data_IF_061057338472
#
_entry.id   IF_061057338472
#
_cell.length_a   1.000
_cell.length_b   1.000
_cell.length_c   1.000
_cell.angle_alpha   90.00
_cell.angle_beta   90.00
_cell.angle_gamma   90.00
#
_symmetry.space_group_name_H-M   'P 1'
#
loop_
_entity.id
_entity.type
_entity.pdbx_description
1 polymer ?
#
# COMPACT_ATOMS: atom_id res chain seq x y z
N UNK A 1 12.35 7.02 3.80
CA UNK A 1 11.30 6.83 3.61
C UNK A 1 11.45 5.53 4.83
N UNK A 2 10.10 5.72 5.59
CA UNK A 2 10.33 4.62 7.01
C UNK A 2 8.99 3.83 6.69
N UNK A 3 9.76 2.64 7.02
CA UNK A 3 8.62 1.30 7.26
C UNK A 3 7.47 1.50 7.84
N UNK A 4 6.18 1.28 6.88
CA UNK A 4 4.94 1.63 7.71
C UNK A 4 5.06 1.96 9.32
N UNK A 5 5.26 0.86 9.69
CA UNK A 5 4.84 0.41 11.42
C UNK A 5 6.55 1.96 12.44
N UNK A 6 6.99 2.28 11.56
CA UNK A 6 7.86 3.19 12.47
C UNK A 6 7.66 4.76 11.61
N UNK A 7 6.77 4.38 10.63
CA UNK A 7 6.46 6.12 10.31
C UNK A 7 5.38 6.20 11.65
N UNK A 8 4.22 5.31 11.81
CA UNK A 8 3.50 5.53 12.81
C UNK A 8 3.58 6.04 14.24
N UNK A 9 4.69 4.63 14.26
CA UNK A 9 5.46 5.20 16.03
C UNK A 9 6.12 6.56 16.19
N UNK A 10 6.69 7.09 15.28
CA UNK A 10 7.60 8.17 15.08
C UNK A 10 6.92 9.42 14.63
N UNK A 11 5.96 9.29 13.73
CA UNK A 11 4.72 10.15 13.50
C UNK A 11 5.70 11.67 13.39
N UNK A 12 5.64 12.13 14.93
CA UNK A 12 6.42 13.11 15.20
C UNK A 12 7.49 13.92 14.10
N UNK A 13 8.32 13.30 14.10
CA UNK A 13 10.21 13.21 13.71
C UNK A 13 9.23 13.60 11.79
N UNK A 14 8.67 12.35 11.26
CA UNK A 14 7.91 13.12 9.44
C UNK A 14 7.12 14.09 9.45
N UNK A 15 6.48 14.55 10.58
CA UNK A 15 5.66 15.54 10.48
C UNK A 15 6.44 16.65 10.50
N UNK A 16 7.74 16.82 11.39
CA UNK A 16 8.75 17.99 11.14
C UNK A 16 9.36 18.12 10.07
N UNK A 17 10.08 16.64 9.96
CA UNK A 17 10.77 17.07 8.20
C UNK A 17 9.99 17.09 7.68
N UNK A 18 8.64 17.10 7.07
CA UNK A 18 7.64 17.47 5.78
C UNK A 18 7.43 19.18 6.16
N UNK A 19 7.49 19.54 7.71
CA UNK A 19 7.37 20.90 7.93
C UNK A 19 7.85 21.56 7.70
N UNK A 20 9.91 21.27 7.33
CA UNK A 20 10.81 21.56 6.93
C UNK A 20 10.79 21.67 4.93
N UNK A 21 9.93 21.09 4.72
CA UNK A 21 10.13 20.89 3.01
C UNK A 21 10.41 19.16 2.18
N UNK A 22 10.33 18.46 3.01
CA UNK A 22 10.76 17.31 3.09
C UNK A 22 9.26 16.89 2.14
N UNK A 23 9.28 15.98 1.53
CA UNK A 23 8.40 15.04 1.02
C UNK A 23 8.68 13.24 1.59
N UNK A 24 7.58 13.17 2.47
CA UNK A 24 7.64 11.34 3.14
C UNK A 24 7.05 10.57 2.40
N UNK A 25 7.78 9.38 2.14
CA UNK A 25 6.65 8.38 1.75
C UNK A 25 6.79 7.20 2.96
N UNK A 26 6.09 5.79 2.65
CA UNK A 26 6.22 5.09 3.09
C UNK A 26 6.40 3.87 2.60
N UNK A 27 7.19 2.64 3.34
CA UNK A 27 7.65 1.58 2.68
C UNK A 27 7.04 -0.09 3.61
N UNK A 28 7.24 -1.43 2.60
CA UNK A 28 6.86 -1.97 3.25
C UNK A 28 7.99 -2.98 2.61
N UNK A 29 8.24 -4.55 3.53
CA UNK A 29 8.62 -5.46 2.70
C UNK A 29 8.41 -6.83 3.53
N UNK A 30 9.43 -7.44 3.81
CA UNK A 30 9.86 -8.68 4.58
C UNK A 30 9.16 -8.43 6.49
N UNK A 31 9.09 -7.01 6.48
CA UNK A 31 8.55 -6.65 7.80
C UNK A 31 8.10 -5.26 7.32
N UNK A 32 6.76 -4.77 8.19
CA UNK A 32 5.95 -5.59 9.19
C UNK A 32 4.97 -6.66 8.23
N UNK A 33 4.85 -7.20 8.94
CA UNK A 33 3.71 -8.36 8.85
C UNK A 33 2.65 -8.66 9.37
N UNK A 34 1.38 -9.59 9.61
CA UNK A 34 0.49 -9.45 10.75
C UNK A 34 -1.17 -8.43 10.46
N UNK A 35 -1.03 -7.78 11.89
CA UNK A 35 -1.75 -6.90 11.25
C UNK A 35 -1.65 -5.61 10.20
N UNK A 36 -0.44 -5.63 10.17
CA UNK A 36 0.47 -4.30 9.43
C UNK A 36 -0.63 -4.55 7.89
N UNK A 37 -0.63 -3.23 6.79
CA UNK A 37 -0.23 -3.50 5.62
C UNK A 37 0.67 -3.55 4.91
N UNK A 38 0.85 -4.64 3.81
CA UNK A 38 2.06 -5.42 3.01
C UNK A 38 1.29 -5.41 1.90
N UNK A 39 2.27 -6.03 0.94
CA UNK A 39 2.05 -6.65 0.09
C UNK A 39 2.30 -8.35 -0.49
N UNK A 40 2.53 -9.09 0.50
CA UNK A 40 2.81 -10.29 0.78
C UNK A 40 2.09 -11.65 0.07
N UNK A 41 2.08 -12.34 -0.54
CA UNK A 41 1.34 -13.10 -1.06
C UNK A 41 0.33 -13.89 -0.14
N UNK A 42 0.49 -14.10 1.12
CA UNK A 42 -0.23 -14.69 2.14
C UNK A 42 -0.87 -13.98 2.67
N UNK A 43 -1.51 -12.48 2.51
CA UNK A 43 -2.52 -11.97 3.10
C UNK A 43 -3.27 -11.28 2.05
N UNK A 44 -4.84 -10.44 2.93
CA UNK A 44 -6.16 -10.38 1.93
C UNK A 44 -5.31 -9.43 0.86
N UNK A 45 -5.67 -9.31 -0.26
CA UNK A 45 -5.40 -8.67 -1.51
C UNK A 45 -6.23 -7.44 -1.55
N UNK A 46 -7.04 -7.29 -0.17
CA UNK A 46 -7.13 -5.48 -0.11
C UNK A 46 -6.42 -5.08 0.07
N UNK A 47 -5.02 -5.17 0.59
CA UNK A 47 -4.17 -4.59 1.41
C UNK A 47 -3.27 -3.97 0.96
N UNK A 48 -3.29 -4.39 -0.82
CA UNK A 48 -2.07 -3.10 -1.43
C UNK A 48 -3.24 -2.37 -2.22
N UNK A 49 -3.94 -2.43 -2.20
CA UNK A 49 -5.41 -0.94 -2.74
C UNK A 49 -5.02 -0.17 -1.65
N UNK A 50 -5.37 -0.73 0.00
CA UNK A 50 -5.26 0.20 0.83
C UNK A 50 -3.92 1.28 1.13
N UNK A 51 -2.72 0.61 0.42
CA UNK A 51 -1.55 1.69 0.42
C UNK A 51 -1.82 2.99 -0.20
N UNK A 52 -2.77 3.47 -0.99
CA UNK A 52 -2.92 4.57 -1.43
C UNK A 52 -4.03 5.48 -0.43
N UNK A 53 -4.68 4.58 0.43
CA UNK A 53 -5.69 5.22 1.36
C UNK A 53 -5.21 5.27 2.61
N UNK A 54 -3.75 4.75 3.41
CA UNK A 54 -2.96 4.92 3.68
C UNK A 54 -2.42 5.99 3.64
N UNK A 55 -2.25 6.53 2.47
CA UNK A 55 -1.27 7.85 2.11
C UNK A 55 -2.11 9.08 2.19
N UNK A 56 -3.24 9.00 1.86
CA UNK A 56 -4.50 10.05 2.36
C UNK A 56 -4.37 9.79 3.14
N UNK A 57 -4.89 8.91 4.31
CA UNK A 57 -5.04 9.35 5.57
C UNK A 57 -4.01 9.96 6.62
N UNK A 58 -2.19 9.88 5.78
CA UNK A 58 -1.41 10.75 6.43
C UNK A 58 -0.77 11.59 5.60
N UNK A 59 -1.21 11.81 4.93
CA UNK A 59 -0.70 12.71 4.05
C UNK A 59 0.66 12.66 3.12
N UNK A 60 1.40 11.62 3.44
CA UNK A 60 2.10 10.76 2.49
C UNK A 60 2.17 11.19 1.19
N UNK A 61 3.24 11.50 0.08
CA UNK A 61 3.56 11.46 -1.07
C UNK A 61 3.31 9.82 -1.91
N UNK A 62 4.00 9.06 -1.41
CA UNK A 62 3.96 7.66 -2.13
C UNK A 62 4.29 6.67 -1.08
N UNK A 63 4.77 5.38 -1.86
CA UNK A 63 4.61 4.44 -1.42
C UNK A 63 5.92 3.47 -2.19
N UNK A 64 6.93 3.23 -1.47
CA UNK A 64 7.89 2.54 -2.42
C UNK A 64 8.49 0.70 -1.60
N UNK A 65 8.76 0.09 -2.50
CA UNK A 65 8.98 -1.50 -2.31
C UNK A 65 10.30 -1.93 -3.49
N UNK A 66 10.71 -2.60 -2.48
CA UNK A 66 12.11 -3.00 -3.22
C UNK A 66 12.14 -4.39 -4.02
N UNK A 67 11.47 -5.10 -4.11
CA UNK A 67 11.27 -6.40 -4.87
C UNK A 67 9.66 -5.91 -5.85
N UNK A 68 10.27 -5.80 -7.26
CA UNK A 68 9.23 -5.50 -8.30
C UNK A 68 9.52 -7.14 -8.81
N UNK A 69 10.45 -7.55 -9.28
CA UNK A 69 10.66 -8.30 -10.04
C UNK A 69 12.38 -9.21 -9.38
N UNK A 70 12.68 -8.59 -8.28
CA UNK A 70 13.40 -9.23 -7.48
C UNK A 70 14.44 -10.86 -7.18
N UNK A 71 14.28 -11.42 -8.12
CA UNK A 71 13.99 -12.94 -8.08
C UNK A 71 15.33 -13.42 -7.40
N UNK A 72 15.74 -14.34 -7.17
CA UNK A 72 17.15 -15.26 -6.89
C UNK A 72 16.91 -16.37 -8.51
N UNK A 73 18.13 -16.12 -8.42
CA UNK A 73 18.75 -16.79 -9.66
C UNK A 73 18.38 -18.28 -10.26
N UNK A 74 18.08 -18.76 -8.92
CA UNK A 74 17.22 -20.35 -8.91
C UNK A 74 15.67 -20.19 -8.51
N UNK A 75 15.18 -18.88 -8.19
CA UNK A 75 14.17 -18.81 -7.76
C UNK A 75 13.22 -18.86 -9.39
N UNK A 76 12.48 -19.89 -9.59
CA UNK A 76 11.09 -20.08 -10.40
C UNK A 76 9.90 -19.53 -9.14
N UNK A 77 9.54 -17.98 -9.82
CA UNK A 77 8.42 -17.41 -9.04
C UNK A 77 6.98 -18.44 -8.95
N UNK A 78 7.06 -19.23 -9.99
CA UNK A 78 5.72 -19.95 -9.80
C UNK A 78 5.44 -21.29 -8.98
N UNK A 79 6.74 -21.63 -8.39
CA UNK A 79 7.28 -22.65 -7.64
C UNK A 79 7.40 -22.47 -6.38
N UNK A 80 8.18 -21.37 -5.84
CA UNK A 80 9.32 -20.53 -4.91
C UNK A 80 8.85 -18.98 -4.95
N UNK A 81 7.79 -19.15 -3.85
CA UNK A 81 7.23 -17.87 -3.06
C UNK A 81 8.32 -17.61 -1.79
N UNK A 82 8.94 -18.41 -1.22
CA UNK A 82 9.47 -18.09 -0.38
C UNK A 82 10.84 -18.54 -0.37
N UNK A 83 12.20 -17.62 -0.09
CA UNK A 83 13.60 -17.64 -0.76
C UNK A 83 14.56 -17.48 0.74
N UNK A 84 15.66 -18.40 0.45
CA UNK A 84 16.48 -17.63 1.89
C UNK A 84 17.35 -15.91 1.47
N UNK A 85 17.48 -15.48 2.53
CA UNK A 85 17.96 -14.14 2.97
C UNK A 85 19.13 -14.03 3.79
N UNK A 86 20.18 -14.79 3.84
CA UNK A 86 21.09 -14.96 4.28
C UNK A 86 20.99 -15.71 5.76
N UNK A 87 22.38 -16.26 5.92
CA UNK A 87 21.76 -17.18 7.14
C UNK A 87 20.72 -17.97 7.10
N UNK A 88 19.91 -17.92 8.22
CA UNK A 88 19.07 -18.71 8.56
C UNK A 88 17.51 -18.33 8.49
N UNK A 89 17.28 -17.11 7.85
CA UNK A 89 16.52 -16.23 7.57
C UNK A 89 15.54 -16.32 6.06
N UNK A 90 14.21 -16.22 6.48
CA UNK A 90 13.90 -16.60 4.53
C UNK A 90 12.93 -15.45 4.74
N UNK A 91 12.49 -15.10 3.10
CA UNK A 91 12.09 -13.53 2.92
C UNK A 91 10.41 -14.44 2.95
N UNK A 92 9.17 -13.91 3.53
CA UNK A 92 7.73 -14.19 3.44
C UNK A 92 7.99 -14.13 1.80
N UNK A 93 6.77 -14.92 1.83
CA UNK A 93 5.79 -15.69 0.51
C UNK A 93 5.63 -13.75 -0.61
N UNK A 94 6.23 -14.13 -1.95
CA UNK A 94 5.74 -12.56 -2.89
C UNK A 94 7.08 -11.27 -2.29
N UNK A 95 7.77 -11.29 -1.26
CA UNK A 95 8.41 -10.40 -1.07
C UNK A 95 9.24 -9.68 -1.74
N UNK A 96 9.82 -10.72 -2.73
CA UNK A 96 10.91 -10.33 -3.76
C UNK A 96 10.18 -9.98 -4.73
N UNK A 97 8.82 -10.53 -5.00
CA UNK A 97 8.20 -9.86 -6.73
C UNK A 97 6.96 -9.24 -6.23
N UNK A 98 6.03 -8.56 -6.99
CA UNK A 98 4.48 -8.48 -7.46
C UNK A 98 4.33 -8.39 -8.78
N UNK A 99 5.62 -8.88 -10.03
CA UNK A 99 5.36 -9.15 -11.16
C UNK A 99 5.77 -10.75 -11.43
N UNK A 100 5.29 -11.05 -12.85
CA UNK A 100 6.16 -12.21 -13.05
C UNK A 100 6.73 -12.18 -14.29
N UNK A 101 7.31 -13.22 -14.69
CA UNK A 101 8.12 -13.75 -15.99
C UNK A 101 7.08 -14.08 -17.19
N UNK A 102 6.84 -13.54 -18.24
CA UNK A 102 5.55 -14.05 -18.91
C UNK A 102 6.44 -13.29 -20.31
N UNK A 103 5.62 -14.24 -21.57
CA UNK A 103 5.94 -14.71 -22.87
C UNK A 103 6.43 -13.30 -23.83
N UNK A 104 5.89 -11.91 -23.31
CA UNK A 104 5.78 -10.89 -24.34
C UNK A 104 6.20 -9.57 -23.40
N UNK A 105 7.17 -9.68 -22.02
CA UNK A 105 7.77 -9.04 -20.46
C UNK A 105 6.82 -9.37 -19.88
N UNK A 106 6.42 -8.93 -18.55
CA UNK A 106 6.74 -9.17 -17.12
C UNK A 106 4.86 -9.28 -17.21
N UNK A 107 4.36 -10.08 -16.60
CA UNK A 107 2.80 -10.02 -16.62
C UNK A 107 2.68 -9.48 -15.15
N UNK A 108 1.84 -8.69 -15.07
CA UNK A 108 1.08 -8.21 -13.65
C UNK A 108 0.39 -9.33 -12.77
N UNK A 109 0.51 -9.31 -11.47
CA UNK A 109 -0.39 -10.16 -10.31
C UNK A 109 -1.44 -9.14 -9.91
N UNK A 110 -2.17 -10.13 -9.49
CA UNK A 110 -3.67 -9.39 -9.07
C UNK A 110 -3.21 -8.41 -7.76
N UNK A 111 -1.95 -8.64 -6.81
CA UNK A 111 -1.49 -7.74 -5.88
C UNK A 111 -1.18 -6.31 -6.26
N UNK A 112 -0.47 -6.11 -7.42
CA UNK A 112 -0.16 -4.92 -8.11
C UNK A 112 -1.33 -4.59 -9.09
N UNK A 113 -2.22 -5.14 -9.35
CA UNK A 113 -3.46 -4.59 -10.39
C UNK A 113 -4.20 -3.85 -8.69
N UNK A 114 -4.54 -4.72 -7.57
CA UNK A 114 -4.88 -4.27 -6.51
C UNK A 114 -4.52 -2.58 -5.97
N UNK A 115 -3.13 -2.89 -5.80
CA UNK A 115 -1.76 -1.46 -5.73
C UNK A 115 -2.38 -0.40 -6.61
N UNK A 116 -2.63 -1.09 -8.04
CA UNK A 116 -2.89 0.49 -9.20
C UNK A 116 -3.95 0.96 -8.43
N UNK A 117 -5.18 0.29 -8.46
CA UNK A 117 -6.72 0.82 -8.24
C UNK A 117 -6.15 1.43 -6.82
N UNK A 118 -5.45 1.25 -5.91
CA UNK A 118 -5.36 1.95 -4.54
C UNK A 118 -4.56 3.36 -4.98
N UNK A 119 -3.46 3.37 -6.10
CA UNK A 119 -2.79 4.45 -6.58
C UNK A 119 -3.72 6.14 -7.44
N UNK A 120 -5.26 5.06 -7.96
CA UNK A 120 -6.17 5.33 -8.80
C UNK A 120 -6.66 6.41 -7.33
N UNK A 121 -7.18 5.60 -6.35
CA UNK A 121 -8.11 6.10 -5.36
C UNK A 121 -7.08 7.14 -4.31
N UNK A 122 -6.08 6.91 -3.76
CA UNK A 122 -4.86 7.95 -3.87
C UNK A 122 -5.31 9.87 -4.28
N UNK A 123 -4.93 9.09 -5.64
CA UNK A 123 -5.33 10.46 -6.33
C UNK A 123 -7.01 11.10 -6.51
N UNK A 124 -7.70 10.25 -6.37
CA UNK A 124 -9.13 11.13 -6.04
C UNK A 124 -9.64 11.32 -4.68
N UNK A 125 -8.99 10.72 -3.97
CA UNK A 125 -8.90 11.19 -2.13
C UNK A 125 -8.10 12.70 -2.54
N UNK A 126 -7.04 12.95 -3.18
CA UNK A 126 -6.48 13.81 -2.90
C UNK A 126 -7.28 15.53 -3.46
N UNK A 127 -7.96 14.61 -4.74
CA UNK A 127 -8.99 16.12 -5.54
C UNK A 127 -9.57 15.91 -4.37
N UNK A 128 -10.42 15.25 -3.98
CA UNK A 128 -11.67 15.39 -2.73
C UNK A 128 -11.11 16.41 -1.41
N UNK A 129 -9.80 15.74 -1.02
CA UNK A 129 -8.98 16.82 0.08
C UNK A 129 -9.02 17.92 -0.48
N UNK A 130 -8.61 18.36 -1.81
CA UNK A 130 -8.56 20.11 -1.92
C UNK A 130 -9.78 20.83 -2.26
N UNK A 131 -11.28 19.97 -2.21
CA UNK A 131 -12.08 20.75 -2.33
C UNK A 131 -12.86 20.53 -1.16
N UNK A 132 -13.24 19.76 0.07
CA UNK A 132 -13.46 19.08 1.01
C UNK A 132 -12.80 18.08 1.85
N UNK A 133 -11.69 19.02 2.86
CA UNK A 133 -11.08 18.30 3.77
C UNK A 133 -11.68 17.55 4.54
N UNK A 134 -12.97 17.93 5.24
CA UNK A 134 -13.92 17.22 5.98
C UNK A 134 -14.57 16.25 5.69
N UNK A 135 -14.87 15.86 4.51
CA UNK A 135 -15.24 14.64 3.30
C UNK A 135 -14.75 13.86 3.12
N UNK A 136 -13.22 14.49 2.57
CA UNK A 136 -12.24 13.47 2.56
C UNK A 136 -11.87 12.72 3.90
N UNK A 137 -11.88 13.16 4.90
CA UNK A 137 -11.55 12.53 5.99
C UNK A 137 -12.55 11.71 6.73
N UNK A 138 -13.59 11.46 6.28
CA UNK A 138 -14.31 11.09 6.56
C UNK A 138 -15.24 9.92 5.69
N UNK A 139 -14.52 9.60 4.71
CA UNK A 139 -14.30 8.91 3.90
C UNK A 139 -12.90 7.95 3.93
N UNK A 140 -11.70 8.22 4.07
CA UNK A 140 -10.90 7.50 4.24
C UNK A 140 -11.28 6.76 5.64
N UNK A 141 -11.60 7.28 7.03
CA UNK A 141 -11.74 6.70 8.16
C UNK A 141 -12.79 5.40 8.16
N UNK A 142 -13.51 5.86 7.52
CA UNK A 142 -14.38 4.23 7.11
C UNK A 142 -13.52 3.38 6.77
N UNK A 143 -12.33 3.27 5.86
CA UNK A 143 -11.71 2.15 5.71
C UNK A 143 -10.04 2.11 6.51
N UNK A 144 -9.93 2.74 6.37
CA UNK A 144 -8.45 2.93 7.24
C UNK A 144 -8.34 4.16 8.23
N UNK A 145 -7.95 3.43 10.13
CA UNK A 145 -7.33 4.37 11.06
C UNK A 145 -5.93 4.49 11.00
N UNK A 146 -5.03 2.91 10.96
CA UNK A 146 -3.68 3.03 10.50
C UNK A 146 -3.38 2.11 9.71
N UNK A 147 -2.22 2.30 8.96
CA UNK A 147 -1.35 0.72 8.61
C UNK A 147 -2.06 -0.68 9.42
N UNK A 148 -2.18 -0.76 10.38
CA UNK A 148 -2.48 -1.67 11.13
C UNK A 148 -3.83 -1.53 11.57
N UNK A 149 -4.56 -0.71 11.53
CA UNK A 149 -5.82 -0.87 11.72
C UNK A 149 -7.14 0.10 10.62
N UNK A 150 -7.30 -1.69 9.75
CA UNK A 150 -8.14 -0.78 8.66
C UNK A 150 -9.68 -2.36 8.45
N UNK A 151 -10.20 -1.76 7.21
CA UNK A 151 -11.18 -2.52 7.10
C UNK A 151 -10.89 -4.07 6.20
N UNK A 152 -11.25 -5.54 6.75
CA UNK A 152 -10.80 -5.72 6.18
C UNK A 152 -12.36 -6.74 5.37
N UNK A 153 -13.06 -6.27 4.80
CA UNK A 153 -14.67 -6.14 4.44
C UNK A 153 -14.60 -5.38 2.78
N UNK A 154 -14.35 -6.38 1.57
CA UNK A 154 -14.79 -5.90 0.35
C UNK A 154 -15.35 -4.36 0.16
N UNK A 155 -16.64 -5.02 1.08
CA UNK A 155 -17.56 -4.17 0.58
C UNK A 155 -18.13 -2.83 1.30
N UNK A 156 -17.05 -2.66 2.22
CA UNK A 156 -16.63 -1.42 3.19
C UNK A 156 -15.88 -0.55 1.70
N UNK A 157 -14.66 -1.00 1.30
CA UNK A 157 -14.15 -0.02 1.10
C UNK A 157 -15.11 0.37 -0.60
N UNK A 158 -15.49 -0.52 -1.04
CA UNK A 158 -16.63 -0.52 -2.31
C UNK A 158 -17.24 0.23 -2.17
N UNK A 159 -18.02 0.82 -1.01
CA UNK A 159 -18.88 1.30 -0.75
C UNK A 159 -18.09 3.05 -0.32
N UNK A 160 -17.35 3.12 0.29
CA UNK A 160 -16.37 4.27 0.52
C UNK A 160 -15.85 4.95 -0.48
N UNK A 161 -15.34 4.26 -1.91
CA UNK A 161 -15.45 4.74 -3.28
C UNK A 161 -16.02 5.24 -3.79
N UNK A 162 -17.55 4.38 -3.71
CA UNK A 162 -18.61 5.20 -4.40
C UNK A 162 -18.71 6.26 -3.59
N UNK A 163 -18.87 6.35 -2.85
CA UNK A 163 -18.83 7.88 -1.81
C UNK A 163 -17.95 8.76 -2.36
N UNK A 164 -16.90 8.03 -2.65
CA UNK A 164 -15.88 9.37 -2.90
C UNK A 164 -16.21 9.78 -4.63
N UNK A 165 -16.22 8.70 -5.85
CA UNK A 165 -16.78 9.30 -6.79
C UNK A 165 -17.96 10.18 -6.95
N UNK A 166 -18.99 9.84 -5.88
CA UNK A 166 -20.35 10.59 -5.45
C UNK A 166 -19.66 12.41 -5.46
N UNK A 167 -19.21 12.29 -4.84
CA UNK A 167 -18.51 13.48 -3.79
C UNK A 167 -17.91 14.55 -5.14
N UNK A 168 -17.35 13.84 -5.63
CA UNK A 168 -15.95 14.01 -6.69
C UNK A 168 -16.88 14.87 -7.94
N UNK A 169 -17.79 13.85 -8.45
CA UNK A 169 -19.19 14.59 -9.54
C UNK A 169 -20.02 14.92 -9.13
N UNK A 170 -20.40 16.03 -8.14
CA UNK A 170 -21.64 16.83 -7.74
C UNK A 170 -20.44 17.93 -8.13
N UNK A 171 -21.48 18.52 -9.58
CA UNK A 171 -21.53 20.31 -9.46
C UNK A 171 -22.63 20.86 -8.63
#
# INVERSE_FOLDING_TARGET
>A
CPQAHQFQLHRDSFETARAAGDRVWFYTCCFPGGPWLNRLLDEELLRPCLFGWGAALFDLQGFLHWGLNHYKSFQNPFEHSVVDHGGSNQLPAGDTHIVYPGTNGPWSSVRLEAQREGCEDYELLRLLGRRDPRRQRSVVRRVIKGFDQYTKRPTTLRAARRDLLRALTRD
#
